data_IF_402000867384
#
_entry.id   IF_402000867384
#
_cell.length_a   1.000
_cell.length_b   1.000
_cell.length_c   1.000
_cell.angle_alpha   90.00
_cell.angle_beta   90.00
_cell.angle_gamma   90.00
#
_symmetry.space_group_name_H-M   'P 1'
#
loop_
_entity.id
_entity.type
_entity.pdbx_description
1 polymer ?
#
# COMPACT_ATOMS: atom_id res chain seq x y z
N UNK A 1 0.91 23.98 -3.75
CA UNK A 1 1.57 24.87 -4.27
C UNK A 1 2.94 24.32 -4.89
N UNK A 2 3.93 25.26 -5.15
CA UNK A 2 5.15 24.78 -6.01
C UNK A 2 6.23 23.99 -4.74
N UNK A 3 6.02 25.05 -3.49
CA UNK A 3 6.65 24.43 -2.38
C UNK A 3 6.29 22.67 -2.14
N UNK A 4 5.01 22.19 -2.22
CA UNK A 4 4.84 21.39 -2.24
C UNK A 4 5.12 20.41 -3.09
N UNK A 5 4.81 20.85 -4.08
CA UNK A 5 5.61 20.26 -5.74
C UNK A 5 7.01 20.05 -5.46
N UNK A 6 7.84 20.94 -5.00
CA UNK A 6 9.45 20.24 -4.91
C UNK A 6 9.39 19.76 -3.82
N UNK A 7 8.78 19.31 -2.67
CA UNK A 7 8.95 18.68 -1.32
C UNK A 7 8.72 17.14 -2.37
N UNK A 8 7.95 16.76 -3.12
CA UNK A 8 7.62 15.98 -3.28
C UNK A 8 8.41 15.07 -4.70
N UNK A 9 8.56 16.02 -5.30
CA UNK A 9 9.55 15.39 -6.11
C UNK A 9 10.94 14.91 -5.63
N UNK A 10 11.66 15.28 -4.66
CA UNK A 10 12.65 15.78 -3.98
C UNK A 10 12.44 14.01 -3.11
N UNK A 11 11.06 13.79 -2.76
CA UNK A 11 10.85 12.75 -1.74
C UNK A 11 10.73 11.68 -2.86
N UNK A 12 9.93 11.75 -4.02
CA UNK A 12 9.73 11.00 -4.74
C UNK A 12 11.12 10.25 -5.77
N UNK A 13 11.82 11.51 -5.41
CA UNK A 13 13.05 11.23 -6.49
C UNK A 13 14.19 10.20 -6.15
N UNK A 14 13.68 9.32 -4.32
CA UNK A 14 14.56 8.46 -3.96
C UNK A 14 13.89 7.26 -3.98
N UNK A 15 12.86 7.33 -4.90
CA UNK A 15 12.05 5.62 -5.24
C UNK A 15 12.63 5.48 -6.53
N UNK A 16 13.34 4.40 -7.00
CA UNK A 16 13.99 3.56 -8.24
C UNK A 16 12.88 2.98 -9.12
N UNK A 17 12.21 3.54 -9.90
CA UNK A 17 11.01 3.11 -10.72
C UNK A 17 11.19 3.51 -12.49
N UNK A 18 10.90 2.34 -13.12
CA UNK A 18 11.02 2.55 -14.58
C UNK A 18 9.88 3.33 -15.17
N UNK A 19 8.69 3.35 -14.61
CA UNK A 19 7.76 3.84 -14.81
C UNK A 19 6.90 4.72 -13.66
N UNK A 20 6.76 6.06 -13.53
CA UNK A 20 5.52 6.80 -12.39
C UNK A 20 4.31 6.85 -12.98
N UNK A 21 3.12 6.72 -12.26
CA UNK A 21 2.00 7.35 -12.61
C UNK A 21 1.05 8.40 -11.47
N UNK A 22 0.78 9.25 -11.66
CA UNK A 22 -0.07 10.26 -10.94
C UNK A 22 -1.51 9.93 -10.81
N UNK A 23 -2.56 10.18 -9.94
CA UNK A 23 -3.67 10.13 -9.53
C UNK A 23 -4.66 10.97 -8.70
N UNK A 24 -5.40 11.79 -9.52
CA UNK A 24 -5.89 12.79 -8.49
C UNK A 24 -7.24 12.09 -8.03
N UNK A 25 -7.69 11.88 -7.01
CA UNK A 25 -9.03 12.21 -6.84
C UNK A 25 -9.87 12.99 -6.86
N UNK A 26 -11.38 12.48 -7.25
CA UNK A 26 -12.28 13.41 -7.72
C UNK A 26 -12.67 14.10 -6.30
N UNK A 27 -12.14 15.38 -6.60
CA UNK A 27 -12.51 16.51 -5.86
C UNK A 27 -11.44 17.39 -5.26
N UNK A 28 -10.38 16.86 -6.26
CA UNK A 28 -9.12 17.40 -6.01
C UNK A 28 -7.87 17.58 -4.44
N UNK A 29 -8.97 17.08 -3.84
CA UNK A 29 -8.30 16.58 -2.46
C UNK A 29 -6.70 15.77 -1.93
N UNK A 30 -6.92 14.87 -2.26
CA UNK A 30 -6.08 13.55 -2.38
C UNK A 30 -5.61 13.53 -3.65
N UNK A 31 -4.16 13.11 -3.69
CA UNK A 31 -3.37 12.97 -4.89
C UNK A 31 -2.16 11.43 -4.52
N UNK A 32 -1.57 10.82 -5.50
CA UNK A 32 -0.87 9.41 -5.24
C UNK A 32 -0.04 9.54 -6.42
N UNK A 33 1.28 9.34 -6.07
CA UNK A 33 2.15 9.19 -7.28
C UNK A 33 2.84 7.81 -6.56
N UNK A 34 2.70 6.72 -8.11
CA UNK A 34 2.97 5.40 -7.79
C UNK A 34 4.22 4.84 -8.58
N UNK A 35 5.30 4.01 -8.39
CA UNK A 35 6.66 3.88 -9.50
C UNK A 35 6.30 2.81 -9.33
N UNK A 36 6.62 2.53 -11.07
CA UNK A 36 6.19 0.70 -11.24
C UNK A 36 7.73 -0.03 -11.56
N UNK A 37 8.22 -1.16 -11.38
CA UNK A 37 9.24 -1.78 -11.69
C UNK A 37 9.53 -2.10 -13.38
N UNK A 38 8.60 -1.81 -14.55
CA UNK A 38 8.90 -1.95 -15.91
C UNK A 38 7.81 -0.36 -16.68
N UNK A 39 8.06 -0.15 -17.68
CA UNK A 39 8.18 1.08 -18.26
C UNK A 39 7.11 0.00 -19.80
N UNK A 40 6.51 0.89 -20.49
CA UNK A 40 5.79 0.21 -21.65
C UNK A 40 4.63 -0.44 -21.66
N UNK A 41 3.93 -0.33 -20.16
CA UNK A 41 2.75 -0.63 -20.09
C UNK A 41 1.65 -0.80 -20.10
N UNK A 42 -0.09 -0.54 -20.49
CA UNK A 42 -0.96 0.01 -20.80
C UNK A 42 -0.95 1.18 -19.38
N UNK A 43 -1.10 2.66 -19.83
CA UNK A 43 -1.29 3.55 -18.76
C UNK A 43 -2.37 3.20 -17.91
N UNK A 44 -3.48 2.29 -18.45
CA UNK A 44 -4.71 2.38 -17.61
C UNK A 44 -4.39 0.97 -16.24
N UNK A 45 -3.56 0.33 -16.50
CA UNK A 45 -2.89 -0.18 -15.43
C UNK A 45 -2.29 0.16 -14.21
N UNK A 46 -1.52 1.51 -14.80
CA UNK A 46 -0.82 2.14 -13.89
C UNK A 46 -1.65 3.20 -13.15
N UNK A 47 -2.43 3.26 -14.02
CA UNK A 47 -3.86 4.64 -13.01
C UNK A 47 -4.40 3.78 -11.85
N UNK A 48 -5.07 2.16 -12.33
CA UNK A 48 -6.07 1.43 -11.96
C UNK A 48 -5.17 1.23 -10.62
N UNK A 49 -3.84 1.09 -10.06
CA UNK A 49 -2.82 0.84 -8.99
C UNK A 49 -2.54 2.24 -8.18
N UNK A 50 -2.69 3.44 -9.00
CA UNK A 50 -2.63 4.78 -8.20
C UNK A 50 -3.72 5.37 -6.96
N UNK A 51 -4.87 4.28 -8.13
CA UNK A 51 -6.11 4.90 -7.68
C UNK A 51 -6.25 3.96 -6.14
N UNK A 52 -6.30 2.76 -6.46
CA UNK A 52 -5.84 1.64 -5.36
C UNK A 52 -4.94 2.30 -4.03
N UNK A 53 -3.96 2.86 -4.34
CA UNK A 53 -3.20 3.61 -3.10
C UNK A 53 -4.37 4.81 -2.69
N UNK A 54 -4.92 5.52 -3.38
CA UNK A 54 -5.49 6.72 -3.26
C UNK A 54 -6.84 5.88 -2.30
N UNK A 55 -7.67 5.23 -2.66
CA UNK A 55 -8.77 4.76 -2.13
C UNK A 55 -8.40 4.08 -0.86
N UNK A 56 -7.01 2.70 -0.74
CA UNK A 56 -7.09 2.04 -0.13
C UNK A 56 -6.12 2.66 1.15
N UNK A 57 -5.16 3.43 0.84
CA UNK A 57 -4.30 4.25 1.79
C UNK A 57 -3.33 2.94 2.79
N UNK A 58 -2.72 1.89 1.17
CA UNK A 58 -1.90 1.16 2.40
C UNK A 58 -0.97 1.72 3.30
N UNK A 59 -0.21 1.06 3.99
CA UNK A 59 1.17 1.71 4.75
C UNK A 59 2.67 1.62 3.89
N UNK A 60 2.36 0.13 3.11
CA UNK A 60 3.71 0.37 2.08
C UNK A 60 3.60 -1.05 1.43
N UNK A 61 4.65 -0.74 0.56
CA UNK A 61 4.26 -1.53 -0.76
C UNK A 61 4.20 -3.22 -0.49
N UNK A 62 4.90 -3.68 -0.31
CA UNK A 62 4.90 -5.09 0.42
C UNK A 62 5.05 -4.96 1.72
N UNK A 63 5.04 -6.31 2.40
CA UNK A 63 4.69 -6.58 3.68
C UNK A 63 6.47 -6.47 4.05
N UNK A 64 7.31 -6.72 3.36
CA UNK A 64 8.71 -6.44 4.20
C UNK A 64 9.10 -4.80 4.06
N UNK A 65 8.50 -4.42 3.66
CA UNK A 65 8.80 -2.65 3.46
C UNK A 65 7.86 -2.28 4.56
N UNK A 66 7.09 -2.59 5.60
CA UNK A 66 6.65 -2.28 6.35
C UNK A 66 7.83 -1.87 7.74
N UNK A 67 7.41 -0.97 8.13
CA UNK A 67 8.53 -0.63 9.23
C UNK A 67 8.49 -1.38 10.74
N UNK A 68 9.51 -1.68 11.09
CA UNK A 68 9.50 -2.33 12.57
C UNK A 68 8.48 -1.69 13.58
N UNK A 69 8.79 -0.98 13.54
CA UNK A 69 7.97 0.04 14.57
C UNK A 69 6.48 -0.42 14.90
N UNK A 70 5.81 -0.29 13.42
CA UNK A 70 4.44 -0.47 13.34
C UNK A 70 3.95 -1.84 13.22
N UNK A 71 5.17 -2.97 13.00
CA UNK A 71 5.07 -4.16 12.80
C UNK A 71 4.67 -4.66 14.71
N UNK A 72 5.51 -4.07 15.30
CA UNK A 72 5.43 -3.97 17.12
C UNK A 72 4.33 -3.42 17.80
N UNK A 73 3.41 -2.43 16.95
CA UNK A 73 2.85 -1.55 17.26
C UNK A 73 1.45 -2.50 16.94
N UNK A 74 1.25 -3.10 16.01
CA UNK A 74 0.10 -3.77 15.77
C UNK A 74 0.23 -5.46 16.20
N UNK A 75 1.33 -5.63 16.59
CA UNK A 75 1.16 -7.09 17.52
C UNK A 75 0.83 -6.32 19.12
N UNK A 76 1.34 -5.34 19.53
CA UNK A 76 0.96 -5.26 20.45
C UNK A 76 -0.57 -5.35 21.02
N UNK A 77 -1.20 -3.85 19.49
CA UNK A 77 -2.71 -3.92 19.43
C UNK A 77 -3.46 -5.02 19.54
N UNK A 78 -2.75 -6.11 18.68
CA UNK A 78 -3.54 -7.71 18.55
C UNK A 78 -3.55 -8.05 19.93
N UNK A 79 -2.79 -8.42 20.65
CA UNK A 79 -2.12 -9.06 21.98
C UNK A 79 -3.31 -8.55 23.24
N UNK A 80 -3.19 -7.02 23.21
CA UNK A 80 -4.10 -6.56 23.96
C UNK A 80 -5.41 -6.49 23.68
N UNK A 81 -6.16 -6.54 22.61
CA UNK A 81 -7.43 -7.08 21.98
C UNK A 81 -7.78 -8.80 22.68
N UNK A 82 -7.11 -8.77 22.71
CA UNK A 82 -7.06 -10.80 22.67
C UNK A 82 -7.18 -10.87 24.15
N UNK A 83 -6.41 -10.11 24.87
CA UNK A 83 -6.40 -10.05 26.47
C UNK A 83 -8.36 -9.65 26.85
N UNK A 84 -8.47 -8.41 26.06
CA UNK A 84 -9.90 -7.90 26.56
C UNK A 84 -10.87 -8.75 26.23
N UNK A 85 -10.34 -9.45 24.70
CA UNK A 85 -11.38 -10.57 24.55
C UNK A 85 -11.52 -12.00 25.67
N UNK A 86 -10.77 -11.93 26.61
CA UNK A 86 -10.48 -13.31 27.66
C UNK A 86 -9.95 -14.48 26.92
N UNK A 87 -8.92 -13.97 25.95
CA UNK A 87 -8.14 -15.22 25.63
C UNK A 87 -6.96 -15.84 26.54
N UNK A 88 -6.63 -16.97 26.45
CA UNK A 88 -5.59 -17.54 27.42
C UNK A 88 -4.46 -16.74 27.01
N UNK A 89 -3.63 -16.82 28.18
CA UNK A 89 -1.91 -16.43 27.42
C UNK A 89 -1.51 -17.15 26.56
N UNK A 90 -1.61 -18.23 26.49
CA UNK A 90 -1.21 -19.58 25.83
C UNK A 90 -1.00 -19.34 24.16
N UNK A 91 -2.31 -18.46 23.60
CA UNK A 91 -3.34 -18.50 22.74
C UNK A 91 -2.98 -16.94 21.79
N UNK A 92 -2.78 -15.91 22.77
CA UNK A 92 -2.34 -14.64 22.43
C UNK A 92 -1.04 -14.40 21.15
N UNK A 93 0.03 -15.05 21.55
CA UNK A 93 0.80 -14.62 20.09
C UNK A 93 0.13 -15.57 19.01
N UNK A 94 -0.37 -16.66 19.00
CA UNK A 94 -0.73 -17.34 17.71
C UNK A 94 -1.85 -16.38 17.27
N UNK A 95 -2.86 -15.88 18.46
CA UNK A 95 -3.87 -14.71 17.84
C UNK A 95 -3.56 -13.43 17.12
N UNK A 96 -2.22 -12.96 17.57
CA UNK A 96 -1.52 -11.99 17.38
C UNK A 96 -0.94 -11.85 16.00
N UNK A 97 -0.18 -13.05 15.54
CA UNK A 97 0.24 -13.63 14.57
C UNK A 97 -0.73 -13.46 13.43
N UNK A 98 -1.69 -14.33 13.71
CA UNK A 98 -3.22 -14.41 12.80
C UNK A 98 -3.23 -12.66 12.26
N UNK A 99 -3.68 -12.19 13.15
CA UNK A 99 -4.09 -10.43 13.09
C UNK A 99 -2.85 -10.24 12.30
N UNK A 100 -1.78 -10.09 12.50
CA UNK A 100 -1.00 -9.71 11.62
C UNK A 100 -0.65 -10.20 9.96
N UNK A 101 -0.77 -11.09 10.09
CA UNK A 101 -1.03 -11.89 8.53
C UNK A 101 -2.29 -10.98 8.20
N UNK A 102 -3.48 -10.79 8.77
CA UNK A 102 -4.26 -10.12 8.27
C UNK A 102 -4.37 -9.21 7.71
N UNK A 103 -3.75 -7.80 8.62
CA UNK A 103 -2.59 -6.85 8.91
C UNK A 103 -1.79 -6.60 6.84
N UNK A 104 -1.11 -7.45 6.33
CA UNK A 104 -0.40 -7.51 5.74
C UNK A 104 -1.47 -7.89 4.68
N UNK A 105 -2.15 -8.27 4.73
CA UNK A 105 -3.36 -8.69 3.90
C UNK A 105 -3.59 -7.55 2.90
N UNK A 106 -4.41 -6.81 4.36
CA UNK A 106 -5.54 -5.69 4.28
C UNK A 106 -4.73 -4.29 3.97
N UNK A 107 -3.15 -4.42 4.82
CA UNK A 107 -2.11 -3.13 5.04
C UNK A 107 -1.32 -2.79 3.51
N UNK A 108 -0.90 -3.33 3.15
CA UNK A 108 0.47 -3.49 2.02
C UNK A 108 -0.40 -3.58 0.65
N UNK A 109 0.10 -2.94 -0.43
CA UNK A 109 -0.60 -2.53 -1.51
C UNK A 109 -0.68 -3.76 -2.43
N UNK A 110 0.51 -4.62 -2.25
CA UNK A 110 0.84 -5.27 -3.32
C UNK A 110 -0.08 -6.80 -3.03
N UNK A 111 -0.42 -6.87 -1.56
CA UNK A 111 -1.33 -7.91 -1.28
C UNK A 111 -3.00 -8.02 -1.07
N UNK A 112 -3.41 -6.54 -1.15
CA UNK A 112 -4.64 -5.80 -1.08
C UNK A 112 -5.54 -6.70 -2.07
N UNK A 113 -7.22 -6.96 -1.99
CA UNK A 113 -8.03 -7.55 -2.69
C UNK A 113 -8.09 -6.00 -4.03
N UNK A 114 -7.61 -6.30 -5.40
CA UNK A 114 -7.92 -4.71 -6.07
C UNK A 114 -9.05 -4.60 -6.00
N UNK A 115 -9.65 -3.25 -6.19
CA UNK A 115 -11.40 -2.52 -6.01
C UNK A 115 -11.95 -3.27 -7.20
N UNK A 116 -11.12 -2.84 -8.49
CA UNK A 116 -11.88 -3.82 -9.16
C UNK A 116 -12.51 -4.95 -10.10
N UNK A 117 -11.48 -5.62 -9.00
CA UNK A 117 -11.92 -7.24 -9.18
C UNK A 117 -11.43 -8.14 -7.63
N UNK A 118 -12.13 -8.10 -6.90
CA UNK A 118 -11.65 -8.78 -5.54
C UNK A 118 -11.08 -10.11 -5.66
N UNK A 119 -11.19 -10.68 -7.04
CA UNK A 119 -10.89 -12.16 -6.93
C UNK A 119 -9.19 -11.90 -7.36
N UNK A 120 -8.90 -11.00 -6.93
CA UNK A 120 -7.33 -10.54 -7.35
C UNK A 120 -6.85 -10.00 -6.67
N UNK A 121 -5.43 -10.50 -6.43
CA UNK A 121 -4.87 -8.86 -5.48
C UNK A 121 -3.53 -8.34 -6.27
N UNK A 122 -3.55 -6.91 -6.13
CA UNK A 122 -2.57 -6.47 -6.92
C UNK A 122 -1.82 -7.01 -7.55
N UNK A 123 -0.88 -7.61 -7.04
CA UNK A 123 0.34 -8.66 -7.60
C UNK A 123 -0.23 -9.66 -8.58
N UNK A 124 -1.25 -10.18 -8.12
CA UNK A 124 -1.86 -11.06 -9.33
C UNK A 124 -2.27 -10.29 -10.95
N UNK A 125 -2.95 -8.62 -10.28
CA UNK A 125 -3.42 -7.60 -11.49
C UNK A 125 -2.13 -7.11 -12.43
N UNK A 126 -1.24 -7.16 -11.13
CA UNK A 126 -0.02 -6.42 -12.15
C UNK A 126 0.87 -7.84 -13.05
N UNK A 127 1.34 -8.97 -12.67
CA UNK A 127 1.77 -10.34 -13.33
C UNK A 127 0.61 -10.33 -14.38
N UNK A 128 -0.71 -10.17 -14.30
CA UNK A 128 -1.42 -10.76 -15.64
C UNK A 128 -1.19 -9.69 -16.65
N UNK A 129 -0.63 -8.66 -16.72
CA UNK A 129 -0.80 -7.53 -17.89
C UNK A 129 0.85 -7.95 -18.22
N UNK A 130 2.07 -8.38 -16.92
CA UNK A 130 3.29 -8.43 -17.73
C UNK A 130 4.32 -9.39 -16.59
N UNK A 131 4.63 -10.32 -16.79
CA UNK A 131 5.11 -11.24 -15.27
C UNK A 131 6.35 -10.18 -14.74
N UNK A 132 6.34 -10.43 -13.32
CA UNK A 132 7.49 -9.86 -12.89
C UNK A 132 7.24 -8.11 -12.69
N UNK A 133 6.30 -7.99 -13.47
CA UNK A 133 5.86 -5.97 -12.83
C UNK A 133 4.90 -6.05 -11.49
N UNK A 134 5.81 -5.33 -11.27
CA UNK A 134 5.44 -5.10 -9.61
C UNK A 134 5.44 -3.28 -9.19
N UNK A 135 4.69 -3.12 -8.46
CA UNK A 135 5.32 -1.47 -8.08
C UNK A 135 6.03 -1.32 -6.96
N UNK A 136 7.29 -0.46 -7.36
CA UNK A 136 8.29 -0.17 -6.40
C UNK A 136 8.40 0.75 -5.16
N UNK A 137 7.65 1.53 -5.59
CA UNK A 137 7.03 2.76 -4.25
C UNK A 137 5.64 3.55 -4.31
N UNK A 138 5.57 4.29 -3.52
CA UNK A 138 4.36 5.31 -3.68
C UNK A 138 4.39 6.54 -2.66
N UNK A 139 3.76 7.55 -3.02
CA UNK A 139 3.42 8.59 -1.88
C UNK A 139 1.58 8.91 -2.54
N UNK A 140 1.13 9.39 -0.89
CA UNK A 140 -0.24 9.67 -0.93
C UNK A 140 -0.16 10.87 -0.22
N UNK A 141 -0.79 11.87 -0.80
CA UNK A 141 -0.88 13.32 -0.15
C UNK A 141 -1.92 14.03 -0.43
N UNK A 142 -2.53 14.41 0.88
CA UNK A 142 -3.28 15.96 0.76
C UNK A 142 -3.33 17.18 0.44
N UNK A 143 -3.78 17.36 -0.66
CA UNK A 143 -3.79 18.45 -1.16
C UNK A 143 -4.68 19.09 -0.14
N UNK A 144 -4.15 20.90 0.05
CA UNK A 144 -4.33 21.77 1.12
C UNK A 144 -4.93 22.74 -0.11
N UNK A 145 -6.35 23.09 -0.30
CA UNK A 145 -6.39 23.96 -1.23
C UNK A 145 -7.66 24.58 -0.30
#
# INVERSE_FOLDING_TARGET
GITGEKFELAFFGSITAAAVQAYIHPGNKLATLVGFSKAGIDVQVYKDVAMQVAAMNPVSVDKDDVPEKILAQELDIAREQARREGKPEEMLEKIAQGKLNKFFKEGTLMNQEFIKDSKLSIRQYLESHDKGLKATGFIRYTLNV
#
